data_IF_614243460429
#
_entry.id   IF_614243460429
#
_cell.length_a   1.000
_cell.length_b   1.000
_cell.length_c   1.000
_cell.angle_alpha   90.00
_cell.angle_beta   90.00
_cell.angle_gamma   90.00
#
_symmetry.space_group_name_H-M   'P 1'
#
loop_
_entity.id
_entity.type
_entity.pdbx_description
1 polymer ?
#
# COMPACT_ATOMS: atom_id res chain seq x y z
N UNK A 1 9.83 10.39 2.62
CA UNK A 1 9.20 11.10 3.90
C UNK A 1 10.11 9.50 4.42
N UNK A 2 10.61 9.86 5.46
CA UNK A 2 10.94 8.55 6.46
C UNK A 2 10.31 7.96 7.05
N UNK A 3 10.62 6.83 7.88
CA UNK A 3 9.35 6.26 8.78
C UNK A 3 8.82 6.95 9.66
N UNK A 4 9.61 7.77 10.59
CA UNK A 4 9.29 8.14 11.36
C UNK A 4 8.13 9.67 11.11
N UNK A 5 8.58 10.23 10.21
CA UNK A 5 7.74 11.26 9.46
C UNK A 5 6.39 10.54 9.29
N UNK A 6 6.53 9.23 8.55
CA UNK A 6 4.63 8.75 8.17
C UNK A 6 4.47 8.08 9.19
N UNK A 7 5.00 8.11 10.28
CA UNK A 7 3.84 7.92 11.38
C UNK A 7 3.52 8.55 12.94
N UNK A 8 4.08 9.80 12.43
CA UNK A 8 3.75 11.59 12.94
C UNK A 8 2.39 11.27 12.20
N UNK A 9 2.64 11.71 10.93
CA UNK A 9 1.85 12.25 9.97
C UNK A 9 0.51 11.24 9.84
N UNK A 10 0.30 9.73 10.00
CA UNK A 10 -0.27 8.82 10.31
C UNK A 10 -1.17 9.24 11.76
N UNK A 11 -1.09 9.71 12.69
CA UNK A 11 -1.59 10.70 13.57
C UNK A 11 -2.19 11.13 13.70
N UNK A 12 -1.33 12.18 13.34
CA UNK A 12 -1.71 13.98 13.46
C UNK A 12 -2.80 14.09 12.30
N UNK A 13 -2.87 13.51 11.41
CA UNK A 13 -3.48 13.72 10.05
C UNK A 13 -4.65 13.06 10.23
N UNK A 14 -4.81 12.31 11.32
CA UNK A 14 -6.03 11.21 11.50
C UNK A 14 -7.49 12.56 11.84
N UNK A 15 -8.73 12.34 11.77
CA UNK A 15 -9.63 12.72 12.50
C UNK A 15 -9.85 12.98 14.34
N UNK A 16 -9.51 13.97 15.10
CA UNK A 16 -9.43 13.90 16.17
C UNK A 16 -7.76 13.89 16.64
N UNK A 17 -7.18 13.18 15.71
CA UNK A 17 -5.46 13.00 16.54
C UNK A 17 -4.95 11.81 17.31
N UNK A 18 -3.70 12.02 18.18
CA UNK A 18 -3.90 11.53 18.91
C UNK A 18 -4.81 11.21 20.22
N UNK A 19 -6.18 12.31 20.40
CA UNK A 19 -7.17 12.01 21.23
C UNK A 19 -7.80 11.12 20.69
N UNK A 20 -8.15 10.61 19.64
CA UNK A 20 -9.60 10.08 19.07
C UNK A 20 -8.48 8.29 18.78
N UNK A 21 -7.41 8.41 18.70
CA UNK A 21 -6.54 6.96 18.49
C UNK A 21 -5.49 6.50 19.80
N UNK A 22 -5.42 6.60 20.90
CA UNK A 22 -4.82 6.59 22.07
C UNK A 22 -5.64 5.40 22.81
N UNK A 23 -7.13 5.50 22.86
CA UNK A 23 -7.43 4.65 23.75
C UNK A 23 -7.88 3.61 22.41
N UNK A 24 -8.57 3.78 21.34
CA UNK A 24 -8.16 2.67 20.42
C UNK A 24 -7.20 1.89 19.90
N UNK A 25 -6.03 2.39 20.13
CA UNK A 25 -4.53 1.54 20.25
C UNK A 25 -4.39 0.78 21.75
N UNK A 26 -5.20 1.33 22.75
CA UNK A 26 -5.11 0.30 23.96
C UNK A 26 -3.39 1.15 24.61
N UNK A 27 -3.22 2.55 24.31
CA UNK A 27 -2.24 3.79 24.71
C UNK A 27 -2.98 4.09 25.44
N UNK A 28 -2.13 4.14 26.72
CA UNK A 28 -2.41 4.74 28.30
C UNK A 28 -2.90 6.56 27.77
N UNK A 29 -2.39 6.90 27.80
CA UNK A 29 -2.97 8.50 26.96
C UNK A 29 -2.43 8.83 25.42
N UNK A 30 -3.44 10.08 25.00
CA UNK A 30 -2.52 10.72 23.66
C UNK A 30 -1.38 11.45 23.67
N UNK A 31 -0.90 11.65 25.00
CA UNK A 31 0.34 11.85 25.18
C UNK A 31 1.66 11.13 25.38
N UNK A 32 1.27 9.93 25.14
CA UNK A 32 2.38 8.43 25.54
C UNK A 32 2.32 8.15 23.89
N UNK A 33 0.97 8.64 23.48
CA UNK A 33 0.91 7.91 21.70
C UNK A 33 1.40 9.30 21.00
N UNK A 34 1.74 10.53 21.22
CA UNK A 34 2.19 11.88 20.89
C UNK A 34 4.02 11.51 20.76
N UNK A 35 4.46 11.13 22.39
CA UNK A 35 5.72 10.97 22.28
C UNK A 35 6.29 9.43 21.36
N UNK A 36 5.31 8.36 21.41
CA UNK A 36 5.86 7.22 20.48
C UNK A 36 6.25 7.81 18.85
N UNK A 37 5.18 8.52 18.38
CA UNK A 37 5.47 9.25 16.86
C UNK A 37 6.20 10.69 16.81
N UNK A 38 6.89 10.98 17.85
CA UNK A 38 7.40 12.30 17.78
C UNK A 38 9.25 11.78 17.64
N UNK A 39 9.49 12.09 16.60
CA UNK A 39 10.69 11.96 15.75
C UNK A 39 11.84 12.31 16.28
N UNK A 40 11.52 13.36 17.04
CA UNK A 40 12.61 13.58 18.46
C UNK A 40 12.90 12.96 19.49
N UNK A 41 11.72 12.13 20.10
CA UNK A 41 11.77 11.36 21.01
C UNK A 41 12.38 9.72 21.25
N UNK A 42 13.49 9.86 21.97
CA UNK A 42 14.44 8.98 22.09
C UNK A 42 14.16 7.57 23.12
N UNK A 43 12.92 7.53 23.81
CA UNK A 43 12.41 6.37 24.30
C UNK A 43 11.11 5.96 23.98
N UNK A 44 10.79 5.19 24.27
CA UNK A 44 9.16 4.77 24.12
C UNK A 44 8.71 4.85 22.61
N UNK A 45 9.39 3.95 21.69
CA UNK A 45 9.26 3.90 20.12
C UNK A 45 7.86 3.46 20.16
N UNK A 46 7.41 3.66 18.89
CA UNK A 46 5.99 3.02 18.23
C UNK A 46 6.60 1.42 17.63
N UNK A 47 5.66 0.48 18.38
CA UNK A 47 6.23 -1.04 18.12
C UNK A 47 5.97 -1.71 16.99
N UNK A 48 6.08 -2.35 16.51
CA UNK A 48 5.60 -3.18 15.15
C UNK A 48 3.95 -3.29 15.32
N UNK A 49 3.90 -4.09 16.17
CA UNK A 49 2.39 -4.41 16.66
C UNK A 49 1.10 -3.32 16.32
N UNK A 50 1.85 -1.76 17.42
CA UNK A 50 1.40 -0.74 17.37
C UNK A 50 1.37 -0.21 16.05
N UNK A 51 2.08 -0.13 15.44
CA UNK A 51 1.93 0.45 14.19
C UNK A 51 1.01 -0.07 12.96
N UNK A 52 1.27 -1.79 13.33
CA UNK A 52 0.24 -2.29 12.40
C UNK A 52 -1.32 -1.80 12.42
N UNK A 53 -1.26 -1.71 14.12
CA UNK A 53 -2.86 -1.47 14.48
C UNK A 53 -3.11 0.06 14.20
N UNK A 54 -2.02 0.78 14.15
CA UNK A 54 -1.98 2.17 13.94
C UNK A 54 -2.84 2.38 12.46
N UNK A 55 -2.36 1.76 11.19
CA UNK A 55 -2.35 1.50 10.14
C UNK A 55 -3.69 0.92 10.00
N UNK A 56 -4.13 -0.26 10.45
CA UNK A 56 -5.46 -1.30 10.97
C UNK A 56 -6.88 -0.20 10.82
N UNK A 57 -6.64 0.72 11.75
CA UNK A 57 -7.20 1.78 12.40
C UNK A 57 -7.33 2.93 11.65
N UNK A 58 -6.56 3.22 10.99
CA UNK A 58 -6.86 4.54 10.23
C UNK A 58 -6.64 4.90 8.86
N UNK A 59 -6.38 3.69 8.38
CA UNK A 59 -6.74 3.31 6.92
C UNK A 59 -5.97 3.77 6.29
N UNK A 60 -4.66 4.33 6.70
CA UNK A 60 -3.24 4.82 6.44
C UNK A 60 -2.61 4.27 6.25
N UNK A 61 -2.23 3.76 5.39
CA UNK A 61 -0.89 2.97 5.10
C UNK A 61 0.48 3.67 4.93
N UNK A 62 0.84 4.66 4.69
CA UNK A 62 1.57 5.49 4.32
C UNK A 62 3.07 4.73 5.17
N UNK A 63 2.81 4.59 6.17
CA UNK A 63 4.04 3.71 7.33
C UNK A 63 4.87 2.75 6.78
N UNK A 64 3.93 1.50 5.87
CA UNK A 64 4.61 0.28 5.25
C UNK A 64 4.96 0.87 4.02
N UNK A 65 4.17 2.04 3.56
CA UNK A 65 4.64 2.43 2.17
C UNK A 65 6.05 3.51 2.30
N UNK A 66 6.69 3.52 3.66
CA UNK A 66 7.78 4.09 4.09
C UNK A 66 8.76 3.01 4.36
N UNK A 67 8.64 2.25 5.22
CA UNK A 67 9.37 0.83 5.36
C UNK A 67 9.88 0.35 4.17
N UNK A 68 8.57 -0.07 3.00
CA UNK A 68 8.91 -0.65 1.70
C UNK A 68 9.96 0.23 1.32
N UNK A 69 9.74 1.78 1.05
CA UNK A 69 10.73 2.46 -0.15
C UNK A 69 12.39 2.53 0.72
N UNK A 70 12.03 2.51 2.32
CA UNK A 70 13.78 1.97 2.76
C UNK A 70 14.61 0.83 2.19
N UNK A 71 13.64 -0.27 1.90
CA UNK A 71 14.37 -1.37 1.56
C UNK A 71 14.30 -1.43 0.09
N UNK A 72 13.93 -0.77 -0.77
CA UNK A 72 13.70 -0.92 -2.38
C UNK A 72 12.85 -1.96 -2.78
N UNK A 73 11.21 -1.77 -1.84
CA UNK A 73 10.07 -3.04 -2.41
C UNK A 73 8.70 -1.64 -2.48
N UNK A 74 8.04 -2.98 -2.93
CA UNK A 74 6.94 -1.81 -2.58
C UNK A 74 5.91 -2.44 -1.94
N UNK A 75 4.38 -1.92 -1.75
CA UNK A 75 3.67 -2.39 -0.95
C UNK A 75 2.36 -2.41 -2.06
N UNK A 76 1.69 -3.20 -2.28
CA UNK A 76 0.58 -3.23 -3.41
C UNK A 76 -0.56 -3.76 -2.69
N UNK A 77 -1.44 -2.57 -2.71
CA UNK A 77 -3.02 -2.57 -2.72
C UNK A 77 -3.63 -3.68 -3.28
N UNK A 78 -3.92 -5.06 -2.30
CA UNK A 78 -4.77 -5.96 -2.91
C UNK A 78 -6.52 -5.59 -2.61
N UNK A 79 -6.85 -6.16 -3.97
CA UNK A 79 -8.68 -6.05 -4.20
C UNK A 79 -9.37 -6.56 -3.21
N UNK A 80 -10.37 -6.05 -2.48
CA UNK A 80 -11.32 -6.63 -2.30
C UNK A 80 -11.86 -7.60 -3.67
N UNK A 81 -11.97 -9.26 -3.03
CA UNK A 81 -12.60 -10.34 -4.01
C UNK A 81 -13.72 -10.48 -3.67
N UNK A 82 -15.16 -10.31 -3.57
CA UNK A 82 -16.11 -10.69 -3.26
C UNK A 82 -16.68 -12.33 -3.21
N UNK A 83 -16.99 -13.01 -2.46
CA UNK A 83 -16.48 -14.59 -1.96
C UNK A 83 -17.48 -14.62 -3.19
N UNK A 84 -18.58 -14.27 -3.66
CA UNK A 84 -18.97 -14.35 -5.26
C UNK A 84 -18.99 -14.46 -6.39
N UNK A 85 -17.60 -14.39 -6.49
CA UNK A 85 -16.73 -13.43 -7.58
C UNK A 85 -15.63 -14.68 -7.52
N UNK A 86 -14.74 -15.35 -6.82
CA UNK A 86 -13.60 -16.43 -6.45
C UNK A 86 -13.52 -17.20 -7.68
N UNK A 87 -14.79 -17.96 -7.92
CA UNK A 87 -14.55 -18.50 -8.51
C UNK A 87 -15.07 -18.69 -10.49
N UNK A 88 -15.59 -17.42 -10.67
CA UNK A 88 -15.84 -17.05 -12.00
C UNK A 88 -15.35 -15.68 -12.85
N UNK A 89 -14.17 -15.96 -11.83
CA UNK A 89 -13.44 -14.56 -12.17
C UNK A 89 -12.29 -14.96 -12.47
N UNK A 90 -11.37 -15.94 -12.61
CA UNK A 90 -9.96 -16.31 -12.50
C UNK A 90 -9.21 -16.53 -14.28
N UNK A 91 -10.11 -16.90 -15.09
CA UNK A 91 -10.01 -16.74 -16.80
C UNK A 91 -9.86 -15.02 -17.48
N UNK A 92 -11.00 -14.81 -16.47
CA UNK A 92 -11.19 -13.19 -16.72
C UNK A 92 -9.73 -12.41 -16.79
N UNK A 93 -9.08 -12.74 -14.82
CA UNK A 93 -8.29 -11.89 -14.85
C UNK A 93 -7.28 -12.41 -15.18
N UNK A 94 -6.75 -13.28 -15.78
CA UNK A 94 -5.47 -13.92 -16.73
C UNK A 94 -5.63 -13.45 -17.80
N UNK A 95 -6.71 -13.73 -19.06
CA UNK A 95 -6.95 -12.61 -19.70
C UNK A 95 -6.19 -11.29 -20.09
N UNK A 96 -6.93 -10.65 -19.13
CA UNK A 96 -6.69 -9.04 -18.63
C UNK A 96 -5.05 -8.86 -18.34
N UNK A 97 -4.20 -9.71 -17.76
CA UNK A 97 -2.89 -9.54 -17.56
C UNK A 97 -2.49 -9.66 -18.61
N UNK A 98 -3.05 -10.28 -20.03
CA UNK A 98 -2.55 -10.00 -21.24
C UNK A 98 -2.48 -8.84 -21.79
N UNK A 99 -3.89 -8.28 -21.54
CA UNK A 99 -4.23 -6.86 -21.94
C UNK A 99 -3.48 -5.34 -20.89
N UNK A 100 -3.60 -5.97 -20.21
CA UNK A 100 -2.29 -4.70 -19.32
C UNK A 100 -0.72 -5.04 -19.39
N UNK A 101 0.02 -6.36 -19.70
CA UNK A 101 1.07 -6.55 -20.60
C UNK A 101 1.03 -5.72 -22.08
N UNK A 102 0.45 -5.92 -22.72
CA UNK A 102 0.04 -4.92 -24.13
C UNK A 102 0.82 -3.16 -23.59
N UNK A 103 -0.38 -2.72 -22.56
CA UNK A 103 -0.37 -1.53 -22.44
C UNK A 103 1.01 -0.95 -21.92
N UNK A 104 1.50 -1.99 -20.82
CA UNK A 104 2.88 -1.62 -20.83
C UNK A 104 3.72 -1.76 -21.89
N UNK A 105 3.81 -2.65 -22.85
CA UNK A 105 4.38 -2.53 -24.33
C UNK A 105 4.16 -1.33 -24.82
N UNK A 106 3.30 -0.91 -24.78
CA UNK A 106 2.55 0.46 -25.85
C UNK A 106 2.85 1.11 -24.92
N UNK A 107 3.07 2.08 -23.62
CA UNK A 107 3.71 3.25 -22.85
C UNK A 107 4.63 3.20 -23.19
N UNK A 108 5.93 2.13 -23.26
CA UNK A 108 7.04 2.01 -22.97
C UNK A 108 7.28 2.18 -24.52
N UNK A 109 7.28 1.90 -25.41
CA UNK A 109 7.20 2.07 -27.10
C UNK A 109 7.10 3.81 -27.33
N UNK A 110 5.77 4.44 -26.54
CA UNK A 110 5.72 5.96 -27.27
C UNK A 110 6.63 6.73 -26.11
N UNK A 111 7.36 6.25 -24.90
CA UNK A 111 7.70 6.96 -24.36
C UNK A 111 9.38 6.75 -24.73
N UNK A 112 9.88 5.79 -25.82
CA UNK A 112 11.10 5.90 -26.24
C UNK A 112 11.13 6.30 -27.60
N UNK A 113 9.84 6.94 -28.35
CA UNK A 113 9.10 7.17 -29.52
C UNK A 113 10.83 8.52 -29.70
N UNK A 114 10.37 9.57 -29.38
CA UNK A 114 11.00 10.51 -29.50
C UNK A 114 12.95 10.59 -28.88
N UNK A 115 13.40 9.71 -28.83
CA UNK A 115 14.60 9.82 -27.43
C UNK A 115 14.82 10.04 -27.11
N UNK A 116 13.96 10.75 -26.02
CA UNK A 116 14.22 11.46 -24.41
C UNK A 116 12.92 11.14 -23.69
N UNK A 117 13.12 10.48 -22.29
CA UNK A 117 12.26 10.00 -21.22
C UNK A 117 12.28 11.69 -20.50
N UNK A 118 10.99 11.40 -20.08
CA UNK A 118 10.35 12.87 -19.53
C UNK A 118 9.78 12.82 -18.11
N UNK A 119 9.72 13.52 -16.91
CA UNK A 119 9.41 12.75 -15.69
C UNK A 119 7.86 12.39 -15.78
N UNK A 120 6.72 13.14 -16.44
CA UNK A 120 5.62 13.12 -16.63
C UNK A 120 5.41 11.47 -17.64
N UNK A 121 6.56 11.03 -18.48
CA UNK A 121 6.37 9.05 -18.87
C UNK A 121 6.58 8.29 -17.55
N UNK A 122 7.74 8.77 -17.43
CA UNK A 122 8.27 7.78 -15.99
C UNK A 122 7.14 7.83 -14.84
N UNK A 123 6.47 8.96 -14.64
CA UNK A 123 5.23 8.42 -13.75
C UNK A 123 3.81 7.86 -14.29
N UNK A 124 3.71 7.93 -15.63
CA UNK A 124 2.81 7.60 -16.90
C UNK A 124 2.84 5.74 -16.70
N UNK A 125 4.12 5.55 -16.93
CA UNK A 125 4.83 4.26 -17.00
C UNK A 125 4.74 3.65 -15.85
N UNK A 126 4.90 3.78 -14.55
CA UNK A 126 4.87 3.57 -13.36
C UNK A 126 3.26 3.27 -12.94
N UNK A 127 2.69 4.48 -13.05
CA UNK A 127 1.20 3.49 -13.20
C UNK A 127 0.42 2.68 -13.97
N UNK A 128 0.93 2.72 -15.02
CA UNK A 128 0.81 1.23 -15.88
C UNK A 128 1.10 0.06 -15.70
N UNK A 129 2.46 0.23 -14.98
CA UNK A 129 3.12 -0.82 -13.74
C UNK A 129 2.38 -1.26 -12.59
N UNK A 130 1.79 -0.86 -11.69
CA UNK A 130 1.36 -0.63 -10.89
C UNK A 130 -0.25 -1.01 -11.12
N UNK A 131 -0.91 -0.98 -12.29
CA UNK A 131 -2.17 -2.12 -12.57
C UNK A 131 -1.97 -3.21 -13.08
N UNK A 132 -0.59 -3.48 -13.35
CA UNK A 132 -0.55 -4.66 -13.52
C UNK A 132 0.24 -5.77 -12.63
N UNK A 133 0.85 -5.09 -11.72
CA UNK A 133 1.03 -5.35 -10.57
C UNK A 133 -0.33 -5.85 -9.31
N UNK A 134 -0.68 -4.87 -9.46
CA UNK A 134 -2.41 -5.45 -8.50
C UNK A 134 -3.30 -6.04 -9.33
N UNK A 135 -3.32 -6.29 -10.67
CA UNK A 135 -3.89 -7.44 -11.25
C UNK A 135 -3.36 -8.94 -11.21
N UNK A 136 -2.00 -8.94 -11.04
CA UNK A 136 -0.99 -10.22 -10.99
C UNK A 136 -1.10 -10.46 -9.44
N UNK A 137 -1.61 -9.80 -8.15
CA UNK A 137 -1.92 -9.63 -6.98
C UNK A 137 -3.17 -10.46 -6.73
N UNK A 138 -4.03 -10.09 -7.52
CA UNK A 138 -5.76 -10.23 -7.51
C UNK A 138 -5.59 -12.03 -8.05
N UNK A 139 -4.89 -12.23 -8.90
CA UNK A 139 -4.51 -13.67 -9.62
C UNK A 139 -4.17 -14.76 -8.63
N UNK A 140 -3.00 -14.11 -7.89
CA UNK A 140 -2.76 -15.15 -7.09
C UNK A 140 -3.46 -15.30 -5.51
N UNK A 141 -4.12 -14.09 -5.44
CA UNK A 141 -5.22 -14.48 -4.50
C UNK A 141 -6.58 -15.53 -4.39
N UNK A 142 -6.57 -14.90 -5.97
CA UNK A 142 -7.63 -16.04 -6.37
C UNK A 142 -7.36 -17.32 -6.10
N UNK A 143 -6.16 -17.79 -6.76
CA UNK A 143 -6.03 -18.99 -7.05
C UNK A 143 -5.32 -19.61 -5.97
N UNK A 144 -5.11 -18.65 -4.58
CA UNK A 144 -5.11 -19.50 -3.42
C UNK A 144 -6.52 -19.39 -2.45
N UNK A 145 -7.36 -18.98 -3.00
CA UNK A 145 -9.15 -19.05 -2.43
C UNK A 145 -9.98 -20.17 -2.85
N UNK A 146 -9.16 -20.75 -4.02
CA UNK A 146 -9.83 -21.87 -4.83
C UNK A 146 -9.16 -23.26 -4.08
N UNK A 147 -8.06 -22.99 -3.34
CA UNK A 147 -7.29 -24.05 -2.64
C UNK A 147 -8.07 -24.28 -1.07
N UNK A 148 -8.34 -23.12 -0.41
CA UNK A 148 -9.03 -23.22 0.77
C UNK A 148 -10.87 -23.82 0.50
N UNK A 149 -11.49 -23.85 -0.44
CA UNK A 149 -12.97 -24.31 -0.99
C UNK A 149 -12.69 -25.99 -1.02
N UNK A 150 -11.63 -26.30 -1.05
CA UNK A 150 -11.93 -27.86 -0.82
C UNK A 150 -11.73 -28.58 0.77
#
# INVERSE_FOLDING_TARGET
>A
MNILDAAYHTVHDFKGGANALASRMGIKSPAVLNSKVNPNTETHHLTLLEASKLMGITGDFRILQAICAEHGKAAIDLPDIPESKRDSCLMDTFLNIGIKKGNVSKQFREMLADGRITKGEVIDMAKVIHDMHVLLATLEQQINACIQGQ
#
